data_IF_633837252130
#
_entry.id   IF_633837252130
#
_cell.length_a   1.000
_cell.length_b   1.000
_cell.length_c   1.000
_cell.angle_alpha   90.00
_cell.angle_beta   90.00
_cell.angle_gamma   90.00
#
_symmetry.space_group_name_H-M   'P 1'
#
loop_
_entity.id
_entity.type
_entity.pdbx_description
1 polymer ?
#
# COMPACT_ATOMS: atom_id res chain seq x y z
N UNK A 1 -31.27 -29.16 -64.62
CA UNK A 1 -30.38 -28.15 -64.17
C UNK A 1 -30.56 -27.71 -62.97
N UNK A 2 -28.79 -28.03 -62.80
CA UNK A 2 -28.14 -27.91 -61.17
C UNK A 2 -27.31 -26.46 -61.01
N UNK A 3 -27.87 -25.97 -60.20
CA UNK A 3 -26.82 -24.49 -60.00
C UNK A 3 -25.80 -24.79 -59.04
N UNK A 4 -24.64 -24.75 -59.28
CA UNK A 4 -23.38 -25.03 -58.08
C UNK A 4 -22.93 -23.33 -58.01
N UNK A 5 -23.19 -23.11 -56.42
CA UNK A 5 -23.15 -22.57 -55.96
C UNK A 5 -21.64 -21.95 -55.38
N UNK A 6 -20.61 -21.26 -56.13
CA UNK A 6 -19.01 -21.37 -55.45
C UNK A 6 -19.04 -20.60 -54.25
N UNK A 7 -19.01 -20.94 -53.18
CA UNK A 7 -18.62 -19.84 -52.02
C UNK A 7 -16.75 -20.11 -52.19
N UNK A 8 -16.87 -18.56 -52.51
CA UNK A 8 -15.63 -17.77 -51.98
C UNK A 8 -15.27 -17.95 -50.86
N UNK A 9 -14.05 -18.62 -50.21
CA UNK A 9 -13.35 -18.29 -49.22
C UNK A 9 -12.84 -16.78 -49.22
N UNK A 10 -13.21 -16.43 -48.28
CA UNK A 10 -12.37 -14.75 -47.74
C UNK A 10 -10.91 -15.18 -46.92
N UNK A 11 -9.78 -15.45 -47.57
CA UNK A 11 -8.94 -15.71 -46.95
C UNK A 11 -8.63 -14.57 -46.04
N UNK A 12 -8.65 -14.16 -44.58
CA UNK A 12 -7.88 -12.96 -43.73
C UNK A 12 -6.32 -13.02 -43.41
N UNK A 13 -5.68 -13.23 -44.11
CA UNK A 13 -4.50 -12.79 -44.24
C UNK A 13 -4.19 -11.71 -42.91
N UNK A 14 -3.91 -12.21 -41.31
CA UNK A 14 -3.78 -11.25 -40.87
C UNK A 14 -1.99 -11.05 -40.72
N UNK A 15 -1.41 -9.82 -40.78
CA UNK A 15 -0.41 -9.61 -40.95
C UNK A 15 0.18 -10.03 -40.12
N UNK A 16 1.59 -10.81 -39.81
CA UNK A 16 2.29 -10.46 -38.25
C UNK A 16 2.66 -9.26 -38.07
N UNK A 17 2.20 -8.85 -36.70
CA UNK A 17 2.73 -7.42 -35.78
C UNK A 17 4.15 -7.47 -35.76
N UNK A 18 4.88 -6.90 -36.19
CA UNK A 18 5.96 -6.73 -36.39
C UNK A 18 6.78 -6.83 -34.87
N UNK A 19 8.08 -7.43 -34.58
CA UNK A 19 8.96 -7.13 -33.47
C UNK A 19 9.39 -5.81 -33.04
N UNK A 20 9.50 -4.85 -34.59
CA UNK A 20 9.79 -3.83 -34.62
C UNK A 20 8.78 -2.80 -33.79
N UNK A 21 7.40 -2.65 -33.65
CA UNK A 21 6.63 -1.84 -33.02
C UNK A 21 6.98 -2.13 -31.32
N UNK A 22 7.38 -3.01 -30.84
CA UNK A 22 7.75 -2.80 -29.30
C UNK A 22 9.32 -1.87 -29.35
N UNK A 23 9.72 -1.75 -29.93
CA UNK A 23 11.22 -1.14 -29.89
C UNK A 23 10.85 0.60 -29.88
N UNK A 24 10.27 1.15 -31.02
CA UNK A 24 9.11 2.30 -30.75
C UNK A 24 8.44 2.72 -29.66
N UNK A 25 8.16 2.21 -28.64
CA UNK A 25 7.07 2.38 -27.47
C UNK A 25 8.18 2.71 -26.46
N UNK A 26 9.61 2.38 -26.45
CA UNK A 26 10.53 2.65 -25.53
C UNK A 26 11.07 4.04 -25.66
N UNK A 27 10.92 4.01 -27.23
CA UNK A 27 11.93 5.61 -27.52
C UNK A 27 11.13 7.12 -27.21
N UNK A 28 9.85 6.69 -26.71
CA UNK A 28 9.22 8.29 -26.48
C UNK A 28 9.45 8.40 -24.94
N UNK A 29 9.49 7.87 -24.17
CA UNK A 29 9.89 8.36 -22.61
C UNK A 29 11.01 9.16 -22.63
N UNK A 30 10.71 10.38 -22.44
CA UNK A 30 11.88 11.53 -22.45
C UNK A 30 12.66 11.08 -21.36
N UNK A 31 14.20 11.38 -21.20
CA UNK A 31 15.08 10.97 -20.03
C UNK A 31 14.92 12.40 -19.20
N UNK A 32 13.97 12.61 -18.55
CA UNK A 32 13.95 14.00 -17.59
C UNK A 32 12.94 13.77 -16.67
N UNK A 33 12.75 12.63 -15.99
CA UNK A 33 11.82 12.82 -14.81
C UNK A 33 12.71 11.30 -13.84
N UNK A 34 13.61 11.79 -13.25
CA UNK A 34 14.35 10.59 -12.78
C UNK A 34 13.57 10.23 -11.35
N UNK A 35 13.12 8.76 -11.32
CA UNK A 35 12.00 8.15 -10.33
C UNK A 35 12.77 8.64 -9.62
N UNK A 36 12.26 9.08 -7.93
CA UNK A 36 12.49 9.19 -7.06
C UNK A 36 13.76 8.40 -6.64
N UNK A 37 14.66 8.55 -5.99
CA UNK A 37 15.63 8.05 -5.93
C UNK A 37 15.39 6.93 -4.71
N UNK A 38 15.46 5.38 -4.60
CA UNK A 38 14.69 4.29 -3.44
C UNK A 38 15.12 5.28 -2.11
N UNK A 39 14.17 5.81 -1.45
CA UNK A 39 14.62 6.23 -0.30
C UNK A 39 15.20 5.46 0.23
N UNK A 40 16.04 6.02 1.25
CA UNK A 40 17.01 4.80 2.48
C UNK A 40 16.35 4.23 3.09
N UNK A 41 16.35 3.50 3.71
CA UNK A 41 16.13 2.45 5.16
C UNK A 41 15.36 3.94 6.20
N UNK A 42 17.18 4.34 6.67
CA UNK A 42 17.59 5.00 7.80
C UNK A 42 16.53 6.59 7.55
N UNK A 43 16.48 7.01 6.18
CA UNK A 43 14.99 8.28 6.13
C UNK A 43 13.89 8.05 6.49
N UNK A 44 13.60 6.73 5.56
CA UNK A 44 12.08 6.37 6.04
C UNK A 44 12.30 6.41 7.31
N UNK A 45 13.00 5.15 7.99
CA UNK A 45 12.72 4.93 9.63
C UNK A 45 12.67 6.25 10.73
N UNK A 46 13.69 6.99 9.90
CA UNK A 46 13.89 8.36 10.83
C UNK A 46 12.19 9.58 10.63
N UNK A 47 12.08 9.37 9.55
CA UNK A 47 10.45 10.20 9.24
C UNK A 47 9.30 9.25 10.15
N UNK A 48 9.46 7.79 10.22
CA UNK A 48 8.89 7.23 10.94
C UNK A 48 8.54 7.10 12.91
N UNK A 49 9.45 7.56 12.73
CA UNK A 49 10.09 8.30 14.55
C UNK A 49 9.38 9.51 14.61
N UNK A 50 9.38 10.06 13.92
CA UNK A 50 8.84 11.10 13.38
C UNK A 50 6.84 11.15 13.69
N UNK A 51 6.91 10.56 13.15
CA UNK A 51 5.22 10.22 12.99
C UNK A 51 4.86 9.67 13.96
N UNK A 52 5.42 8.64 14.86
CA UNK A 52 5.26 7.67 16.11
C UNK A 52 5.20 8.23 16.62
N UNK A 53 6.08 9.40 17.22
CA UNK A 53 6.19 10.30 18.74
C UNK A 53 4.95 11.53 18.39
N UNK A 54 4.76 12.04 17.30
CA UNK A 54 3.57 12.83 17.14
C UNK A 54 2.04 12.18 17.15
N UNK A 55 1.65 10.83 16.64
CA UNK A 55 0.57 10.31 16.81
C UNK A 55 0.05 9.43 17.24
N UNK A 56 1.99 8.34 17.76
CA UNK A 56 0.92 7.24 17.90
C UNK A 56 1.38 7.05 19.61
N UNK A 57 2.54 7.86 19.76
CA UNK A 57 3.33 7.25 21.31
C UNK A 57 2.07 7.98 22.53
N UNK A 58 1.22 8.51 22.56
CA UNK A 58 0.44 9.24 23.47
C UNK A 58 -0.38 7.92 23.85
N UNK A 59 -0.68 6.88 23.65
CA UNK A 59 -1.19 5.60 23.64
C UNK A 59 -0.61 4.82 23.62
N UNK A 60 0.20 4.49 22.51
CA UNK A 60 1.41 3.26 22.60
C UNK A 60 2.55 3.41 23.65
N UNK A 61 2.61 4.20 24.20
CA UNK A 61 4.05 4.73 25.00
C UNK A 61 5.22 4.63 24.19
N UNK A 62 6.39 6.09 24.53
CA UNK A 62 7.26 5.83 23.99
C UNK A 62 8.17 5.07 23.30
N UNK A 63 8.02 3.65 24.25
CA UNK A 63 8.96 2.76 23.48
C UNK A 63 7.89 1.31 23.25
N UNK A 64 6.57 1.46 22.97
CA UNK A 64 5.87 0.78 22.13
C UNK A 64 5.34 -0.15 23.67
N UNK A 65 5.22 0.42 24.81
CA UNK A 65 5.01 -0.37 25.94
C UNK A 65 3.67 -0.53 25.93
N UNK A 66 2.85 0.36 25.02
CA UNK A 66 1.04 0.48 25.56
C UNK A 66 0.66 0.91 26.95
N UNK A 67 -0.36 1.19 26.67
CA UNK A 67 -1.24 1.62 27.95
C UNK A 67 -2.44 0.17 28.20
N UNK A 68 -2.57 0.34 29.53
CA UNK A 68 -3.51 -0.59 30.17
C UNK A 68 -4.57 -0.51 30.57
N UNK A 69 -4.65 0.72 30.92
CA UNK A 69 -5.44 1.24 31.92
C UNK A 69 -7.24 2.08 31.43
N UNK A 70 -8.27 1.47 31.69
CA UNK A 70 -9.08 1.81 31.40
C UNK A 70 -9.46 1.68 30.03
N UNK A 71 -10.62 2.35 29.17
CA UNK A 71 -11.26 2.93 28.03
C UNK A 71 -10.02 2.67 26.78
N UNK A 72 -9.17 3.88 27.29
CA UNK A 72 -7.35 4.02 26.38
C UNK A 72 -6.62 2.59 26.16
N UNK A 73 -6.73 1.24 26.56
CA UNK A 73 -6.15 0.30 26.54
C UNK A 73 -5.39 0.27 24.93
N UNK A 74 -4.15 0.54 24.83
CA UNK A 74 -3.38 0.43 23.80
C UNK A 74 -2.92 -0.99 23.51
N UNK A 75 -2.61 -1.54 22.30
CA UNK A 75 -1.47 -2.96 22.69
C UNK A 75 0.20 -2.25 22.74
N UNK A 76 0.82 -3.20 23.20
CA UNK A 76 2.15 -3.11 23.12
C UNK A 76 2.68 -3.29 21.44
N UNK A 77 3.36 -2.60 21.44
CA UNK A 77 4.03 -2.81 19.78
C UNK A 77 5.32 -4.01 19.70
N UNK A 78 6.05 -3.75 21.10
CA UNK A 78 7.26 -4.68 21.24
C UNK A 78 6.70 -6.60 20.23
N UNK A 79 7.42 -7.04 19.82
CA UNK A 79 7.53 -8.49 19.59
C UNK A 79 6.35 -9.28 19.32
N UNK A 80 5.00 -8.55 19.70
CA UNK A 80 4.07 -9.85 19.54
C UNK A 80 2.85 -9.54 18.74
N UNK A 81 2.98 -7.79 18.35
CA UNK A 81 2.12 -7.48 17.70
C UNK A 81 3.03 -6.43 16.19
N UNK A 82 4.56 -6.52 16.65
CA UNK A 82 5.15 -5.79 15.19
C UNK A 82 5.68 -6.99 14.24
N UNK A 83 5.09 -8.21 14.18
CA UNK A 83 5.43 -9.24 13.51
C UNK A 83 4.01 -9.01 12.25
N UNK A 84 3.21 -7.95 12.64
CA UNK A 84 2.05 -8.21 11.44
C UNK A 84 2.94 -7.64 10.04
N UNK A 85 1.93 -7.68 9.35
CA UNK A 85 2.36 -7.86 7.88
C UNK A 85 1.97 -6.10 7.51
N UNK A 86 2.89 -5.51 6.53
CA UNK A 86 2.72 -3.77 6.42
C UNK A 86 1.45 -4.05 5.76
N UNK A 87 0.08 -4.83 5.33
CA UNK A 87 -1.11 -4.49 4.85
C UNK A 87 -2.32 -4.43 6.76
N UNK A 88 -1.27 -4.93 7.84
CA UNK A 88 -2.30 -4.95 8.79
C UNK A 88 -2.55 -3.90 9.56
N UNK A 89 -1.01 -3.20 9.33
CA UNK A 89 -0.71 -1.80 10.11
C UNK A 89 -0.93 -0.90 9.54
N UNK A 90 -0.97 -1.01 8.05
CA UNK A 90 -1.64 0.22 7.17
C UNK A 90 -2.94 0.17 7.57
N UNK A 91 -3.72 -0.84 6.99
CA UNK A 91 -5.12 -0.98 7.72
C UNK A 91 -5.96 -0.30 8.76
N UNK A 92 -5.06 -0.71 9.87
CA UNK A 92 -5.60 -0.23 11.62
C UNK A 92 -5.15 1.08 11.59
N UNK A 93 -3.98 1.27 11.00
CA UNK A 93 -3.89 2.69 10.82
C UNK A 93 -4.64 3.97 10.11
N UNK A 94 -5.21 3.24 8.81
CA UNK A 94 -6.20 4.13 8.29
C UNK A 94 -7.59 4.06 8.64
N UNK A 95 -7.81 2.89 9.25
CA UNK A 95 -9.40 2.94 9.27
C UNK A 95 -9.60 3.25 10.90
N UNK A 96 -8.52 3.11 11.67
CA UNK A 96 -8.62 3.09 13.38
C UNK A 96 -9.23 1.77 13.94
N UNK A 97 -9.71 1.44 14.84
CA UNK A 97 -10.42 0.66 15.67
C UNK A 97 -10.98 0.74 16.80
N UNK A 98 -11.82 0.07 17.70
CA UNK A 98 -12.66 0.22 18.50
C UNK A 98 -12.24 1.55 19.67
N UNK A 99 -10.85 1.66 20.17
CA UNK A 99 -10.21 2.75 20.53
C UNK A 99 -9.02 3.52 20.02
N UNK A 100 -9.35 3.10 19.50
CA UNK A 100 -7.62 3.71 18.10
C UNK A 100 -8.80 4.64 17.04
N UNK A 101 -8.19 5.96 17.17
CA UNK A 101 -8.85 6.86 16.19
C UNK A 101 -8.24 6.54 14.47
N UNK A 102 -8.98 7.08 13.56
CA UNK A 102 -8.73 6.48 12.03
C UNK A 102 -7.66 7.70 11.80
N UNK A 103 -6.43 7.37 11.09
CA UNK A 103 -5.52 8.39 10.63
C UNK A 103 -5.69 8.04 9.33
N UNK A 104 -6.54 8.21 8.68
CA UNK A 104 -6.63 8.75 7.19
C UNK A 104 -6.11 9.71 6.07
N UNK A 105 -5.99 10.13 7.12
CA UNK A 105 -5.45 11.87 6.74
C UNK A 105 -3.75 11.67 6.29
N UNK A 106 -3.05 10.44 7.08
CA UNK A 106 -2.22 9.80 6.68
C UNK A 106 -1.41 9.69 5.60
N UNK A 107 -0.88 10.53 4.45
CA UNK A 107 -0.22 10.17 3.37
C UNK A 107 0.69 8.58 3.44
N UNK A 108 0.40 7.89 2.03
CA UNK A 108 0.86 6.69 1.95
C UNK A 108 2.19 6.29 2.21
N UNK A 109 3.07 7.45 2.40
CA UNK A 109 5.05 7.88 3.02
C UNK A 109 4.80 7.38 4.19
N UNK A 110 3.52 8.27 4.60
CA UNK A 110 3.99 8.82 6.25
C UNK A 110 3.57 7.48 6.73
N UNK A 111 2.31 6.42 6.41
CA UNK A 111 2.08 5.18 6.88
C UNK A 111 3.28 4.07 6.56
N UNK A 112 3.47 4.00 5.42
CA UNK A 112 4.86 3.02 5.17
C UNK A 112 6.34 3.54 6.26
N UNK A 113 6.68 5.01 6.36
CA UNK A 113 7.57 5.37 7.31
C UNK A 113 7.35 4.55 8.58
N UNK A 114 5.97 4.97 9.67
CA UNK A 114 5.69 4.51 11.10
C UNK A 114 5.39 3.30 11.04
N UNK A 115 5.16 2.84 9.83
CA UNK A 115 4.98 1.20 9.65
C UNK A 115 6.45 0.56 9.74
N UNK A 116 7.28 0.96 8.62
CA UNK A 116 8.76 0.85 8.84
C UNK A 116 9.39 0.68 10.42
N UNK A 117 9.11 2.03 11.61
CA UNK A 117 10.01 2.43 12.47
C UNK A 117 8.93 1.43 13.71
N UNK A 118 7.78 1.29 13.51
CA UNK A 118 7.16 0.12 14.54
C UNK A 118 7.88 -0.99 14.24
N UNK A 119 7.84 -1.91 13.16
CA UNK A 119 8.98 -3.22 12.49
C UNK A 119 9.96 -3.46 12.87
N UNK A 120 10.87 -2.24 13.13
CA UNK A 120 11.94 -2.06 13.26
C UNK A 120 12.68 -1.59 14.62
N UNK A 121 11.77 -1.27 15.42
CA UNK A 121 11.72 -0.23 16.76
C UNK A 121 11.14 -1.61 18.22
N UNK A 122 11.63 -1.20 18.92
CA UNK A 122 11.11 -2.05 20.08
C UNK A 122 11.47 -3.54 20.20
N UNK A 123 12.72 -3.54 19.40
CA UNK A 123 13.22 -4.99 19.62
C UNK A 123 12.98 -5.71 19.17
N UNK A 124 11.91 -5.17 17.81
CA UNK A 124 11.33 -5.75 16.29
C UNK A 124 12.93 -5.73 15.35
N UNK A 125 12.45 -6.98 14.18
CA UNK A 125 13.49 -6.76 12.81
C UNK A 125 12.52 -7.25 11.97
N UNK A 126 11.77 -6.68 11.09
CA UNK A 126 10.86 -6.98 10.31
C UNK A 126 10.48 -6.58 8.87
N UNK A 127 11.56 -6.09 8.81
CA UNK A 127 12.10 -5.25 7.57
C UNK A 127 11.21 -3.85 7.40
N UNK A 128 11.63 -3.50 6.24
CA UNK A 128 10.63 -2.00 5.61
C UNK A 128 9.13 -2.51 5.44
N UNK A 129 8.27 -1.20 5.26
CA UNK A 129 6.99 -0.93 4.42
C UNK A 129 7.60 -0.30 3.91
N UNK A 130 6.76 -0.37 2.21
CA UNK A 130 6.93 0.47 1.04
C UNK A 130 5.48 1.43 0.52
N UNK A 131 5.75 2.54 -0.22
CA UNK A 131 4.19 3.13 0.00
C UNK A 131 3.46 2.69 -0.50
N UNK A 132 4.42 1.89 -1.65
CA UNK A 132 3.29 1.00 -2.73
C UNK A 132 2.31 -0.47 -2.13
N UNK A 133 2.91 -0.74 -1.45
CA UNK A 133 2.50 -1.25 -0.14
C UNK A 133 0.94 -0.97 0.85
N UNK A 134 1.75 0.40 0.93
CA UNK A 134 0.59 0.78 1.46
C UNK A 134 -1.12 1.44 0.56
N UNK A 135 -0.38 2.20 -0.37
CA UNK A 135 -1.32 3.08 -1.23
C UNK A 135 -2.41 1.27 -1.72
N UNK A 136 -1.87 0.19 -2.45
CA UNK A 136 -2.65 -0.76 -2.50
C UNK A 136 -3.80 -1.16 -1.51
N UNK A 137 -2.93 -1.10 -0.61
CA UNK A 137 -4.23 -1.33 0.94
C UNK A 137 -5.39 -0.09 1.16
N UNK A 138 -5.08 0.86 0.93
CA UNK A 138 -5.79 1.85 1.15
C UNK A 138 -7.06 1.80 -0.22
N UNK A 139 -6.71 1.83 -1.50
CA UNK A 139 -7.49 1.42 -2.34
C UNK A 139 -8.29 0.27 -2.00
N UNK A 140 -8.06 -0.89 -1.14
CA UNK A 140 -8.98 -1.98 -0.84
C UNK A 140 -9.78 -1.14 0.67
N UNK A 141 -9.38 -0.55 1.47
CA UNK A 141 -9.94 -0.10 2.61
C UNK A 141 -11.19 0.95 2.19
N UNK A 142 -11.14 1.84 1.05
CA UNK A 142 -11.92 2.68 0.36
C UNK A 142 -12.97 2.02 -0.30
N UNK A 143 -12.67 1.10 -1.41
CA UNK A 143 -13.69 0.21 -2.15
C UNK A 143 -14.58 -0.63 -1.02
N UNK A 144 -13.90 -1.12 0.14
CA UNK A 144 -14.98 -1.82 1.07
C UNK A 144 -15.98 -0.91 1.22
N UNK A 145 -15.61 0.06 1.98
CA UNK A 145 -16.39 1.15 2.64
C UNK A 145 -17.40 1.91 1.63
N UNK A 146 -16.89 1.68 0.78
CA UNK A 146 -18.05 2.08 -0.60
C UNK A 146 -19.18 1.10 -0.40
N UNK A 147 -18.85 -0.15 -0.54
CA UNK A 147 -19.73 -1.25 -0.64
C UNK A 147 -20.56 -1.43 0.59
N UNK A 148 -20.28 -1.15 1.51
CA UNK A 148 -20.77 -1.08 2.84
C UNK A 148 -21.64 -0.02 2.68
N UNK A 149 -21.52 0.95 2.56
CA UNK A 149 -22.66 2.60 2.48
C UNK A 149 -23.68 2.03 1.29
N UNK A 150 -23.33 1.26 0.71
CA UNK A 150 -24.17 1.21 -0.57
C UNK A 150 -25.40 -0.49 -0.36
N UNK A 151 -24.79 -0.98 0.39
CA UNK A 151 -25.68 -1.57 0.75
C UNK A 151 -26.90 -1.12 2.54
N UNK A 152 -26.64 -0.09 2.60
CA UNK A 152 -27.08 -0.07 4.01
C UNK A 152 -28.02 1.15 3.35
N UNK A 153 -28.56 1.44 2.41
CA UNK A 153 -29.72 2.37 1.62
C UNK A 153 -29.99 1.49 0.86
#
# INVERSE_FOLDING_TARGET
MVRIITFAVILMLAAPVSVQDFDNCIATVAPNEAAPAPVSQEVLFAEGASVYRNRCSKCHGRNGEGQWHGHDAAPRLDGNFAHLSVREIAVQVIQGGTYMPPFSSLTDREIAAVATYIRNSFGNNYGIATEEEVSENREICLSTNQKIKKKTY
#
